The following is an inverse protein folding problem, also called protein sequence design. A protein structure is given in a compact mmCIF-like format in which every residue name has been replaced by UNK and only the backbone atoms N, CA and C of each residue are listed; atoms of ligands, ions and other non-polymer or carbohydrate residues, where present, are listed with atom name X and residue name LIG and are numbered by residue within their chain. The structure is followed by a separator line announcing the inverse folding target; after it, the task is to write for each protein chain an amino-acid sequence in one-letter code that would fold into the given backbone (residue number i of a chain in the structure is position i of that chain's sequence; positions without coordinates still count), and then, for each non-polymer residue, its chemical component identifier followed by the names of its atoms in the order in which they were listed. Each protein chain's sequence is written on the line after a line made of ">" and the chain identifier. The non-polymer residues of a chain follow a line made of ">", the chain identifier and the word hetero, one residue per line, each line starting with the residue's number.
data_IF_336866119849
#
_entry.id   IF_336866119849
#
_cell.length_a   1.000
_cell.length_b   1.000
_cell.length_c   1.000
_cell.angle_alpha   90.00
_cell.angle_beta   90.00
_cell.angle_gamma   90.00
#
_symmetry.space_group_name_H-M   'P 1'
#
loop_
_entity.id
_entity.type
_entity.pdbx_description
1 polymer ?
#
# COMPACT_ATOMS: atom_id res chain seq x y z
N UNK A 1 -29.54 -18.51 -11.05
CA UNK A 1 -29.99 -17.12 -10.92
C UNK A 1 -30.48 -16.38 -9.44
N UNK A 2 -31.89 -17.97 -9.08
CA UNK A 2 -32.54 -17.97 -8.06
C UNK A 2 -31.98 -17.68 -6.95
N UNK A 3 -30.90 -18.17 -6.24
CA UNK A 3 -29.72 -18.15 -5.19
C UNK A 3 -29.13 -16.52 -5.53
N UNK A 4 -28.87 -15.93 -5.76
CA UNK A 4 -28.55 -14.27 -6.03
C UNK A 4 -29.57 -13.39 -5.59
N UNK A 5 -30.79 -13.55 -5.85
CA UNK A 5 -32.02 -12.84 -5.28
C UNK A 5 -32.51 -13.38 -4.44
N UNK A 6 -31.79 -14.62 -3.29
CA UNK A 6 -31.80 -15.22 -2.08
C UNK A 6 -32.16 -14.29 -1.26
N UNK A 7 -30.46 -13.69 -1.65
CA UNK A 7 -29.45 -13.61 -0.43
C UNK A 7 -29.01 -11.72 -0.96
N UNK A 8 -29.90 -11.31 -2.21
CA UNK A 8 -30.02 -9.88 -2.39
C UNK A 8 -29.28 -9.01 -1.50
N UNK A 9 -29.44 -9.00 0.01
CA UNK A 9 -29.63 -8.17 1.18
C UNK A 9 -28.31 -8.22 1.65
N UNK A 10 -28.01 -10.04 1.40
CA UNK A 10 -26.60 -9.83 2.17
C UNK A 10 -25.38 -9.57 0.60
N UNK A 11 -25.88 -9.25 -0.25
CA UNK A 11 -25.17 -8.92 -1.75
C UNK A 11 -24.78 -7.49 -1.40
N UNK A 12 -26.24 -6.39 -1.12
CA UNK A 12 -26.46 -4.91 -1.11
C UNK A 12 -25.91 -4.68 0.27
N UNK A 13 -25.58 -5.17 1.48
CA UNK A 13 -24.28 -5.04 2.86
C UNK A 13 -22.93 -4.89 2.55
N UNK A 14 -22.74 -6.43 1.37
CA UNK A 14 -21.43 -6.47 0.87
C UNK A 14 -20.93 -5.32 -0.53
N UNK A 15 -21.93 -4.95 -0.95
CA UNK A 15 -21.87 -4.04 -1.57
C UNK A 15 -20.81 -2.72 -1.19
N UNK A 16 -21.62 -1.90 0.17
CA UNK A 16 -20.85 -1.12 0.37
C UNK A 16 -19.58 -0.88 0.76
N UNK A 17 -19.06 -2.07 1.63
CA UNK A 17 -17.66 -1.93 2.02
C UNK A 17 -16.82 -2.00 0.65
N UNK A 18 -17.12 -2.84 -0.08
CA UNK A 18 -16.30 -3.47 -1.63
C UNK A 18 -16.42 -2.31 -2.15
N UNK A 19 -17.48 -1.40 -2.17
CA UNK A 19 -16.96 -0.23 -3.11
C UNK A 19 -16.46 0.84 -2.49
N UNK A 20 -16.17 0.90 -1.04
CA UNK A 20 -15.06 1.82 -0.48
C UNK A 20 -14.23 1.42 -0.69
N UNK A 21 -13.62 -0.09 -0.60
CA UNK A 21 -12.22 -0.61 -0.89
C UNK A 21 -11.92 -0.10 -2.61
N UNK A 22 -12.71 -0.07 -3.33
CA UNK A 22 -12.50 -0.37 -4.80
C UNK A 22 -11.77 1.07 -5.11
N UNK A 23 -12.87 2.23 -4.53
CA UNK A 23 -12.63 3.83 -4.62
C UNK A 23 -11.05 4.08 -3.82
N UNK A 24 -11.13 3.88 -2.46
CA UNK A 24 -10.39 4.59 -1.44
C UNK A 24 -9.24 3.70 -1.31
N UNK A 25 -8.86 2.59 -1.60
CA UNK A 25 -7.61 1.49 -1.69
C UNK A 25 -7.25 0.92 -2.86
N UNK A 26 -7.71 0.54 -4.11
CA UNK A 26 -7.54 -0.16 -5.26
C UNK A 26 -7.13 1.06 -6.26
N UNK A 27 -8.37 2.34 -6.42
CA UNK A 27 -8.14 3.50 -7.29
C UNK A 27 -6.83 4.04 -6.89
N UNK A 28 -6.24 4.51 -5.69
CA UNK A 28 -4.76 5.07 -5.76
C UNK A 28 -4.30 3.85 -5.99
N UNK A 29 -4.10 3.12 -6.27
CA UNK A 29 -2.90 2.25 -6.38
C UNK A 29 -2.78 2.31 -7.89
N UNK A 30 -3.78 2.97 -8.50
CA UNK A 30 -3.22 3.35 -10.23
C UNK A 30 -2.23 3.82 -9.93
N UNK A 31 -1.72 4.88 -9.39
CA UNK A 31 -0.74 5.97 -8.92
C UNK A 31 0.61 5.72 -8.69
N UNK A 32 0.56 4.11 -8.61
CA UNK A 32 2.10 3.34 -8.73
C UNK A 32 2.81 3.07 -10.08
N UNK A 33 1.97 3.43 -11.32
CA UNK A 33 2.53 4.20 -12.33
C UNK A 33 3.48 4.73 -12.52
N UNK A 34 3.29 5.93 -11.70
CA UNK A 34 4.43 6.80 -11.29
C UNK A 34 5.43 6.66 -11.04
N UNK A 35 5.98 5.24 -10.17
CA UNK A 35 7.42 4.85 -10.00
C UNK A 35 8.11 4.62 -11.70
N UNK A 36 7.57 4.32 -12.39
CA UNK A 36 7.85 4.09 -13.93
C UNK A 36 7.89 5.08 -14.67
N UNK A 37 7.75 6.48 -14.65
CA UNK A 37 7.64 7.34 -15.23
C UNK A 37 8.28 8.34 -15.00
N UNK A 38 8.72 9.21 -15.76
CA UNK A 38 9.19 10.78 -15.56
C UNK A 38 8.26 11.49 -15.68
N UNK A 39 7.58 11.79 -14.05
CA UNK A 39 6.57 12.33 -13.89
C UNK A 39 6.77 13.56 -13.19
N UNK A 40 6.13 14.64 -14.43
CA UNK A 40 6.16 16.17 -14.71
C UNK A 40 4.37 16.45 -13.58
N UNK A 41 4.57 17.33 -12.72
CA UNK A 41 3.12 17.32 -12.53
C UNK A 41 2.17 18.00 -13.50
N UNK A 42 2.83 18.95 -14.49
CA UNK A 42 1.98 19.70 -15.15
C UNK A 42 1.59 19.02 -16.26
N UNK A 43 2.20 17.80 -16.66
CA UNK A 43 1.56 16.63 -17.19
C UNK A 43 0.65 15.73 -17.03
N UNK A 44 0.64 15.58 -15.49
CA UNK A 44 -0.53 14.32 -14.50
C UNK A 44 0.68 12.83 -15.30
N UNK A 45 -0.48 11.70 -14.25
CA UNK A 45 0.43 10.89 -14.54
C UNK A 45 -0.03 9.86 -15.56
N UNK A 46 -1.29 10.04 -16.77
CA UNK A 46 -1.32 9.84 -17.80
C UNK A 46 -0.35 10.57 -18.85
N UNK A 47 -0.29 11.64 -18.82
CA UNK A 47 0.73 12.98 -19.76
C UNK A 47 2.27 12.37 -19.79
N UNK A 48 2.75 12.22 -18.60
CA UNK A 48 4.20 11.82 -18.28
C UNK A 48 4.62 11.03 -19.38
N UNK A 49 5.73 11.23 -19.93
CA UNK A 49 6.71 9.86 -20.62
C UNK A 49 7.07 8.76 -19.65
N UNK A 50 7.08 7.86 -19.95
CA UNK A 50 7.64 6.47 -19.73
C UNK A 50 9.36 6.63 -19.03
N UNK A 51 9.70 6.06 -18.19
CA UNK A 51 11.17 6.25 -17.46
C UNK A 51 12.06 5.67 -18.54
N UNK A 52 13.61 6.50 -19.08
CA UNK A 52 14.42 5.07 -20.00
C UNK A 52 15.65 5.65 -19.13
N UNK A 53 16.09 4.19 -18.83
CA UNK A 53 14.98 2.65 -18.34
C UNK A 53 14.19 2.81 -17.59
N UNK A 54 13.05 2.08 -17.68
CA UNK A 54 11.85 1.76 -16.84
C UNK A 54 11.97 1.91 -15.48
N UNK A 55 13.34 1.48 -15.22
CA UNK A 55 13.02 0.89 -13.77
C UNK A 55 14.69 1.78 -13.28
N UNK A 56 14.65 2.80 -13.74
CA UNK A 56 15.85 3.80 -13.24
C UNK A 56 15.79 4.69 -12.16
N UNK A 57 14.38 4.64 -11.14
CA UNK A 57 14.27 5.09 -9.96
C UNK A 57 14.21 4.01 -9.33
N UNK A 58 14.36 3.02 -9.26
CA UNK A 58 14.62 1.71 -8.96
C UNK A 58 15.71 1.42 -8.28
N UNK A 59 17.07 1.48 -9.29
CA UNK A 59 18.17 2.13 -9.82
C UNK A 59 19.05 2.32 -8.91
N UNK A 60 18.37 3.80 -9.07
CA UNK A 60 18.97 5.06 -8.39
C UNK A 60 18.41 4.46 -6.53
N UNK A 61 17.04 4.38 -6.18
CA UNK A 61 16.70 4.17 -4.62
C UNK A 61 17.57 2.55 -4.12
N UNK A 62 17.97 2.06 -4.83
CA UNK A 62 18.59 0.89 -4.31
C UNK A 62 19.88 0.95 -3.98
N UNK A 63 20.98 2.12 -5.11
CA UNK A 63 22.01 2.60 -4.60
C UNK A 63 22.12 3.66 -3.86
N UNK A 64 21.33 4.07 -3.03
CA UNK A 64 21.13 4.92 -2.55
C UNK A 64 21.90 4.56 -0.70
N UNK A 65 23.02 5.61 -0.66
CA UNK A 65 23.69 5.13 0.61
C UNK A 65 23.01 5.34 2.00
N UNK A 66 21.38 5.89 1.87
CA UNK A 66 20.80 6.06 3.18
C UNK A 66 19.33 4.50 3.08
N UNK A 67 19.40 3.52 1.66
CA UNK A 67 18.31 2.51 1.45
C UNK A 67 18.64 1.35 2.83
N UNK A 68 19.91 1.29 2.96
CA UNK A 68 20.23 0.10 3.91
C UNK A 68 20.08 0.67 5.43
N UNK A 69 20.35 1.93 5.80
CA UNK A 69 20.41 2.52 6.70
C UNK A 69 18.71 2.37 6.87
N UNK A 70 17.89 2.85 6.31
CA UNK A 70 16.29 2.99 6.88
C UNK A 70 15.72 1.91 6.66
N UNK A 71 16.21 0.61 5.74
CA UNK A 71 15.91 -0.95 5.71
C UNK A 71 15.93 -1.52 7.15
N UNK A 72 17.17 -1.61 7.53
CA UNK A 72 17.74 -2.25 8.34
C UNK A 72 16.93 -1.39 9.98
N UNK A 73 16.82 0.16 9.83
CA UNK A 73 16.08 0.55 11.35
C UNK A 73 14.42 0.32 11.17
N UNK A 74 14.07 0.67 10.34
CA UNK A 74 12.58 0.23 9.98
C UNK A 74 12.62 -1.22 10.32
N UNK A 75 13.17 -2.41 10.31
CA UNK A 75 13.47 -3.88 10.62
C UNK A 75 13.82 -4.12 11.92
N UNK A 76 14.40 -3.26 12.61
CA UNK A 76 14.89 -3.19 14.08
C UNK A 76 13.76 -2.81 14.45
N UNK A 77 13.04 -1.44 14.29
CA UNK A 77 12.05 -1.12 15.11
C UNK A 77 10.70 -1.86 15.14
N UNK A 78 10.60 -2.71 13.87
CA UNK A 78 9.54 -3.58 13.89
C UNK A 78 9.81 -4.95 14.84
N UNK A 79 11.20 -5.12 15.02
CA UNK A 79 11.25 -6.21 16.01
C UNK A 79 11.32 -6.34 17.66
N UNK A 80 11.81 -4.51 17.82
CA UNK A 80 11.53 -4.37 19.26
C UNK A 80 9.84 -4.00 19.30
N UNK A 81 8.97 -3.39 18.68
CA UNK A 81 7.91 -3.46 18.35
C UNK A 81 7.17 -4.73 18.53
N UNK A 82 7.41 -5.99 18.00
CA UNK A 82 6.98 -7.12 18.07
C UNK A 82 7.20 -7.87 19.96
N UNK A 83 8.61 -7.47 20.14
CA UNK A 83 9.20 -8.27 21.49
C UNK A 83 8.42 -7.13 22.51
N UNK A 84 8.28 -6.22 22.34
CA UNK A 84 8.21 -4.86 23.57
C UNK A 84 6.76 -4.49 23.56
N UNK A 85 6.31 -3.61 22.45
CA UNK A 85 4.87 -3.37 22.20
C UNK A 85 3.88 -4.59 22.05
N UNK A 86 3.96 -5.78 21.37
CA UNK A 86 3.38 -6.88 21.23
C UNK A 86 2.96 -7.23 22.62
N UNK A 87 3.89 -8.13 23.32
CA UNK A 87 3.67 -8.13 24.78
C UNK A 87 3.03 -7.18 25.96
N UNK A 88 3.18 -5.87 25.70
CA UNK A 88 2.77 -5.22 26.93
C UNK A 88 0.68 -4.86 27.26
N UNK A 89 -0.04 -5.01 25.63
CA UNK A 89 -0.77 -5.10 26.04
C UNK A 89 -1.46 -6.84 26.17
N UNK A 90 -1.15 -7.95 26.46
CA UNK A 90 -1.56 -8.72 27.42
C UNK A 90 -0.91 -9.05 28.49
N UNK A 91 -0.17 -8.32 28.71
CA UNK A 91 0.54 -8.49 30.07
C UNK A 91 -0.57 -7.23 30.89
N UNK A 92 -0.79 -5.90 30.22
CA UNK A 92 -2.13 -4.94 31.30
C UNK A 92 -3.04 -5.92 31.39
N UNK A 93 -3.55 -6.60 29.94
CA UNK A 93 -5.10 -7.33 30.62
C UNK A 93 -5.14 -8.41 31.59
N UNK A 94 -3.78 -8.70 31.73
CA UNK A 94 -3.61 -9.82 32.97
C UNK A 94 -3.54 -9.30 34.37
N UNK A 95 -3.11 -8.27 34.24
CA UNK A 95 -3.16 -7.41 35.83
C UNK A 95 -4.56 -6.66 35.99
#
# INVERSE_FOLDING_TARGET
>A
MKKIWRYRYLYLMLLLPMTFYLVFCYWPMYGLQIAFKDYNIRAGITGSSWAEPIFQYFEDYLTDPYFWKVVRNTLLLNFYSLIFAFPAPIILALL
#
